data_IF_688169396759
#
_entry.id   IF_688169396759
#
_cell.length_a   1.000
_cell.length_b   1.000
_cell.length_c   1.000
_cell.angle_alpha   90.00
_cell.angle_beta   90.00
_cell.angle_gamma   90.00
#
_symmetry.space_group_name_H-M   'P 1'
#
loop_
_entity.id
_entity.type
_entity.pdbx_description
1 polymer ?
#
# COMPACT_ATOMS: atom_id res chain seq x y z
N UNK A 1 -14.32 -0.84 -13.17
CA UNK A 1 -12.75 -1.05 -12.99
C UNK A 1 -12.39 -1.45 -11.37
N UNK A 2 -11.99 -2.01 -10.72
CA UNK A 2 -11.68 -2.19 -9.71
C UNK A 2 -9.80 -1.96 -9.57
N UNK A 3 -9.70 -1.36 -7.97
CA UNK A 3 -8.50 -0.73 -7.71
C UNK A 3 -7.37 -2.23 -7.89
N UNK A 4 -6.30 -2.08 -8.82
CA UNK A 4 -4.95 -3.14 -8.63
C UNK A 4 -4.40 -2.42 -7.78
N UNK A 5 -3.43 -3.45 -7.13
CA UNK A 5 -2.60 -2.84 -5.59
C UNK A 5 -1.08 -4.15 -6.66
N UNK A 6 0.00 -3.52 -6.49
CA UNK A 6 1.25 -4.35 -7.37
C UNK A 6 2.54 -3.85 -6.07
N UNK A 7 3.09 -5.25 -5.03
CA UNK A 7 4.06 -5.10 -4.07
C UNK A 7 5.66 -5.14 -5.48
N UNK A 8 6.45 -3.87 -5.38
CA UNK A 8 7.29 -4.07 -6.43
C UNK A 8 8.17 -4.65 -5.67
N UNK A 9 8.32 -3.98 -4.19
CA UNK A 9 9.56 -4.25 -2.96
C UNK A 9 8.39 -3.96 -1.54
N UNK A 10 9.69 -4.75 -0.71
CA UNK A 10 9.18 -4.55 0.47
C UNK A 10 8.74 -2.87 1.17
N UNK A 11 9.00 -1.66 0.41
CA UNK A 11 9.04 -0.61 0.52
C UNK A 11 8.61 0.57 -0.44
N UNK A 12 7.73 -0.25 -1.59
CA UNK A 12 7.55 0.44 -2.90
C UNK A 12 6.27 -0.61 -3.76
N UNK A 13 4.99 -0.25 -3.79
CA UNK A 13 3.71 -0.64 -3.96
C UNK A 13 3.33 0.67 -5.34
N UNK A 14 2.30 -0.17 -6.34
CA UNK A 14 2.03 0.55 -7.20
C UNK A 14 0.55 0.61 -6.95
N UNK A 15 -0.31 1.67 -7.30
CA UNK A 15 -1.42 1.49 -7.16
C UNK A 15 -2.43 2.00 -8.51
N UNK A 16 -2.93 1.17 -9.55
CA UNK A 16 -3.29 1.72 -11.00
C UNK A 16 -2.20 2.67 -11.47
N UNK A 17 -1.10 2.07 -11.55
CA UNK A 17 0.06 2.70 -12.01
C UNK A 17 0.84 3.48 -11.49
N UNK A 18 0.32 4.26 -10.38
CA UNK A 18 0.88 5.03 -9.58
C UNK A 18 1.38 4.62 -8.50
N UNK A 19 2.81 5.14 -8.24
CA UNK A 19 3.73 4.39 -7.27
C UNK A 19 3.85 5.19 -5.70
N UNK A 20 3.12 4.48 -4.87
CA UNK A 20 3.35 4.67 -3.27
C UNK A 20 4.67 4.18 -2.96
N UNK A 21 5.38 4.76 -1.65
CA UNK A 21 6.63 4.71 -1.21
C UNK A 21 6.36 4.31 -0.04
N UNK A 22 7.30 4.01 0.89
CA UNK A 22 7.48 3.47 2.24
C UNK A 22 8.39 4.57 3.13
N UNK A 23 7.92 6.09 3.50
CA UNK A 23 8.83 7.00 3.83
C UNK A 23 9.52 6.16 5.57
N UNK A 24 10.36 6.52 5.88
CA UNK A 24 11.33 6.63 7.07
C UNK A 24 10.69 6.29 8.38
N UNK A 25 9.47 7.17 8.64
CA UNK A 25 8.74 6.80 9.66
C UNK A 25 7.28 5.66 9.39
N UNK A 26 7.65 4.67 8.10
CA UNK A 26 7.00 3.93 8.08
C UNK A 26 5.63 3.96 6.97
N UNK A 27 5.26 4.93 7.07
CA UNK A 27 4.00 5.38 6.06
C UNK A 27 3.98 5.52 5.10
N UNK A 28 3.00 5.14 4.24
CA UNK A 28 2.96 4.97 2.66
C UNK A 28 2.42 6.28 2.24
N UNK A 29 3.27 6.94 1.48
CA UNK A 29 2.90 8.22 0.62
C UNK A 29 2.68 7.81 -0.88
N UNK A 30 2.29 8.49 -1.75
CA UNK A 30 2.44 8.44 -3.38
C UNK A 30 2.66 9.90 -3.63
N UNK A 31 4.31 10.00 -3.96
CA UNK A 31 4.68 11.23 -4.98
C UNK A 31 4.11 11.70 -5.67
N UNK A 32 3.20 10.78 -6.68
CA UNK A 32 3.28 11.34 -7.90
C UNK A 32 1.80 12.13 -7.89
N UNK A 33 1.35 11.73 -7.15
CA UNK A 33 -0.58 12.62 -7.57
C UNK A 33 -1.54 11.91 -6.20
N UNK A 34 -2.69 12.58 -5.71
CA UNK A 34 -3.91 12.01 -4.86
C UNK A 34 -4.02 11.02 -5.44
N UNK A 35 -3.76 9.95 -4.71
CA UNK A 35 -4.82 9.03 -4.47
C UNK A 35 -6.33 9.19 -4.10
N UNK A 36 -7.61 8.43 -5.31
CA UNK A 36 -8.56 8.43 -5.19
C UNK A 36 -9.02 7.74 -3.78
N UNK A 37 -10.29 8.31 -3.52
CA UNK A 37 -10.66 7.55 -1.98
C UNK A 37 -10.65 5.94 -2.11
N UNK A 38 -10.93 5.53 -3.18
CA UNK A 38 -11.07 4.04 -3.42
C UNK A 38 -10.21 3.74 -3.14
N UNK A 39 -9.11 4.64 -4.17
CA UNK A 39 -7.33 3.89 -3.45
C UNK A 39 -6.82 4.05 -2.61
N UNK A 40 -6.94 5.17 -2.05
CA UNK A 40 -6.80 5.16 -0.83
C UNK A 40 -7.26 4.13 0.38
N UNK A 41 -8.67 3.78 0.16
CA UNK A 41 -9.49 2.77 0.76
C UNK A 41 -8.97 1.32 0.79
N UNK A 42 -8.31 0.88 -1.02
CA UNK A 42 -7.53 -0.36 -1.08
C UNK A 42 -5.86 -0.26 -0.75
N UNK A 43 -5.28 0.74 -0.78
CA UNK A 43 -4.07 0.88 0.15
C UNK A 43 -4.03 0.44 1.02
N UNK A 44 -5.05 1.36 1.92
CA UNK A 44 -5.18 0.93 3.45
C UNK A 44 -5.70 -0.43 4.07
N UNK A 45 -6.63 -0.86 3.39
CA UNK A 45 -7.16 -2.82 3.27
C UNK A 45 -5.43 -3.45 3.13
N UNK A 46 -4.94 -3.44 2.15
CA UNK A 46 -4.10 -4.20 1.76
C UNK A 46 -2.38 -4.16 2.56
N UNK A 47 -2.68 -3.00 3.05
CA UNK A 47 -1.29 -2.87 4.27
C UNK A 47 -2.24 -3.32 5.49
N UNK A 48 -2.66 -3.32 5.90
CA UNK A 48 -3.77 -4.05 6.89
C UNK A 48 -3.53 -5.75 6.84
N UNK A 49 -3.98 -6.05 5.65
CA UNK A 49 -3.83 -7.02 5.20
C UNK A 49 -2.61 -7.99 5.55
N UNK A 50 -1.43 -6.99 5.08
CA UNK A 50 0.11 -7.30 5.40
C UNK A 50 0.64 -7.36 6.38
N UNK A 51 0.42 -6.42 7.41
CA UNK A 51 0.39 -6.41 9.24
C UNK A 51 -0.06 -7.39 9.92
N UNK A 52 -1.30 -7.84 9.10
CA UNK A 52 -1.93 -8.71 10.22
C UNK A 52 -1.41 -10.36 9.91
N UNK A 53 -1.24 -10.76 8.15
CA UNK A 53 -0.25 -11.40 8.10
C UNK A 53 0.78 -11.95 8.91
N UNK A 54 2.01 -10.66 9.07
CA UNK A 54 3.38 -10.63 9.71
C UNK A 54 2.64 -10.47 11.00
N UNK A 55 1.75 -10.54 11.31
CA UNK A 55 1.20 -10.44 13.09
C UNK A 55 0.83 -11.96 13.33
N UNK A 56 0.43 -12.40 12.86
CA UNK A 56 -0.07 -14.13 12.84
C UNK A 56 1.42 -15.04 12.71
N UNK A 57 2.33 -14.92 12.00
CA UNK A 57 3.76 -15.27 11.99
C UNK A 57 4.71 -15.50 13.01
N UNK A 58 4.24 -14.28 13.96
CA UNK A 58 5.67 -14.16 15.03
C UNK A 58 4.96 -14.59 16.57
N UNK A 59 3.57 -15.36 16.63
CA UNK A 59 2.81 -16.00 17.28
C UNK A 59 3.04 -17.45 17.10
#
# INVERSE_FOLDING_TARGET
>A
MGVQIEEISGNRLEVNGKLVLKNIDGQWVCPSENLTPAEERALYEYIRSIELDLSRRKN
#
